data_IF_507831017370
#
_entry.id   IF_507831017370
#
_cell.length_a   1.000
_cell.length_b   1.000
_cell.length_c   1.000
_cell.angle_alpha   90.00
_cell.angle_beta   90.00
_cell.angle_gamma   90.00
#
_symmetry.space_group_name_H-M   'P 1'
#
loop_
_entity.id
_entity.type
_entity.pdbx_description
1 polymer ?
#
# COMPACT_ATOMS: atom_id res chain seq x y z
N UNK A 1 -7.60 5.74 -9.74
CA UNK A 1 -6.08 5.83 -9.45
C UNK A 1 -4.98 6.95 -9.63
N UNK A 2 -4.26 7.21 -8.35
CA UNK A 2 -2.91 8.26 -8.64
C UNK A 2 -2.26 7.06 -8.48
N UNK A 3 -0.48 7.61 -9.04
CA UNK A 3 0.65 6.91 -9.21
C UNK A 3 0.57 6.14 -7.90
N UNK A 4 0.44 6.20 -7.05
CA UNK A 4 1.05 5.45 -5.59
C UNK A 4 -0.31 4.70 -5.63
N UNK A 5 -1.08 4.66 -5.63
CA UNK A 5 -2.58 3.55 -5.64
C UNK A 5 -2.08 2.76 -6.80
N UNK A 6 -1.62 3.20 -8.09
CA UNK A 6 -1.66 1.95 -8.79
C UNK A 6 -0.06 1.28 -8.46
N UNK A 7 1.19 1.82 -8.35
CA UNK A 7 2.23 1.56 -7.75
C UNK A 7 1.74 0.32 -6.71
N UNK A 8 1.22 0.70 -5.57
CA UNK A 8 0.64 -0.68 -4.65
C UNK A 8 -0.14 -1.87 -5.22
N UNK A 9 -1.05 -1.01 -5.94
CA UNK A 9 -1.86 -2.08 -6.78
C UNK A 9 -0.75 -3.26 -7.38
N UNK A 10 -0.13 -2.52 -8.23
CA UNK A 10 1.05 -3.77 -8.79
C UNK A 10 1.79 -4.63 -7.75
N UNK A 11 2.09 -3.75 -6.91
CA UNK A 11 3.24 -4.65 -5.84
C UNK A 11 2.54 -6.05 -5.16
N UNK A 12 1.14 -5.46 -4.81
CA UNK A 12 -0.25 -6.42 -4.02
C UNK A 12 -0.81 -7.50 -4.61
N UNK A 13 0.10 -7.53 -5.88
CA UNK A 13 -0.47 -9.13 -7.09
C UNK A 13 0.26 -9.63 -6.28
N UNK A 14 1.37 -9.92 -5.89
CA UNK A 14 2.11 -10.86 -4.84
C UNK A 14 1.87 -10.48 -3.48
N UNK A 15 1.45 -11.61 -2.23
CA UNK A 15 1.76 -11.02 -1.12
C UNK A 15 2.85 -10.10 -0.60
N UNK A 16 2.93 -9.33 0.01
CA UNK A 16 3.68 -8.11 0.36
C UNK A 16 2.87 -7.70 2.14
N UNK A 17 4.37 -7.66 2.81
CA UNK A 17 3.61 -6.79 4.04
C UNK A 17 3.74 -5.37 3.84
N UNK A 18 2.65 -4.81 4.72
CA UNK A 18 2.64 -3.10 4.78
C UNK A 18 3.88 -2.68 4.78
N UNK A 19 4.79 -2.85 5.63
CA UNK A 19 6.30 -2.37 5.62
C UNK A 19 7.13 -2.23 4.16
N UNK A 20 7.22 -3.42 3.54
CA UNK A 20 7.28 -3.51 2.05
C UNK A 20 7.09 -2.68 0.81
N UNK A 21 5.55 -2.69 1.21
CA UNK A 21 4.96 -1.62 0.38
C UNK A 21 5.17 -0.05 0.59
N UNK A 22 4.85 0.11 2.07
CA UNK A 22 5.97 1.35 2.19
C UNK A 22 6.62 1.82 2.31
N UNK A 23 8.21 0.95 2.39
CA UNK A 23 9.28 1.35 2.20
C UNK A 23 9.73 1.72 0.45
N UNK A 24 8.64 0.58 -0.08
CA UNK A 24 8.73 1.50 -1.73
C UNK A 24 8.06 2.58 -2.14
N UNK A 25 6.82 2.90 -1.68
CA UNK A 25 6.51 3.94 -1.92
C UNK A 25 7.54 5.59 -1.04
N UNK A 26 8.01 5.30 0.35
CA UNK A 26 9.11 6.42 0.53
C UNK A 26 10.20 6.64 -0.58
N UNK A 27 10.78 5.11 -1.32
CA UNK A 27 11.60 5.32 -1.98
C UNK A 27 11.59 5.85 -3.20
N UNK A 28 10.16 5.68 -3.53
CA UNK A 28 10.59 6.76 -4.95
C UNK A 28 9.13 8.11 -5.20
N UNK A 29 8.81 8.57 -3.86
CA UNK A 29 8.46 9.70 -3.46
C UNK A 29 8.72 10.39 -2.79
N UNK A 30 9.77 9.85 -2.28
CA UNK A 30 10.36 11.07 -0.73
C UNK A 30 9.63 11.43 0.02
N UNK A 31 8.71 10.90 0.80
CA UNK A 31 7.89 10.81 1.83
C UNK A 31 8.15 10.51 2.97
N UNK A 32 7.51 11.09 3.81
CA UNK A 32 7.87 10.40 5.81
C UNK A 32 7.02 9.52 5.35
N UNK A 33 8.10 8.20 6.81
CA UNK A 33 7.45 7.29 6.35
C UNK A 33 6.01 6.53 7.04
N UNK A 34 5.72 7.50 8.40
CA UNK A 34 4.95 7.46 9.31
C UNK A 34 3.91 8.03 8.40
N UNK A 35 3.53 8.64 7.43
CA UNK A 35 2.53 9.33 6.75
C UNK A 35 2.05 8.63 5.73
N UNK A 36 3.69 7.96 5.04
CA UNK A 36 3.12 6.59 3.73
C UNK A 36 2.49 5.66 4.51
N UNK A 37 2.82 4.79 5.62
CA UNK A 37 2.39 3.90 6.53
C UNK A 37 0.70 3.55 6.48
N UNK A 38 0.17 5.48 7.06
CA UNK A 38 -0.84 5.49 7.03
C UNK A 38 -1.51 5.16 6.32
N UNK A 39 -1.37 6.39 5.18
CA UNK A 39 -1.87 6.50 3.86
C UNK A 39 -2.19 5.56 3.14
N UNK A 40 -1.20 4.24 2.98
CA UNK A 40 -1.17 2.54 2.16
C UNK A 40 -2.08 2.15 3.10
N UNK A 41 -1.53 2.18 4.38
CA UNK A 41 -2.85 1.09 5.53
C UNK A 41 -4.24 1.30 5.45
N UNK A 42 -4.77 2.64 4.97
CA UNK A 42 -5.91 3.10 4.98
C UNK A 42 -6.89 2.47 3.43
N UNK A 43 -5.63 2.78 2.67
CA UNK A 43 -5.96 2.68 1.32
C UNK A 43 -6.41 0.84 1.29
N UNK A 44 -5.46 0.36 1.73
CA UNK A 44 -5.83 -1.22 1.77
C UNK A 44 -6.91 -2.18 2.83
N UNK A 45 -7.16 -1.30 3.40
CA UNK A 45 -8.28 -1.04 4.22
C UNK A 45 -9.69 -0.98 3.62
N UNK A 46 -9.76 0.06 2.46
CA UNK A 46 -10.60 0.63 1.85
C UNK A 46 -10.81 -0.70 0.50
N UNK A 47 -9.65 -1.18 0.24
CA UNK A 47 -9.34 -2.30 -0.71
C UNK A 47 -9.85 -3.93 -0.26
N UNK A 48 -9.65 -4.08 1.03
CA UNK A 48 -10.46 -5.26 1.85
C UNK A 48 -12.28 -4.73 1.73
N UNK A 49 -12.84 -3.33 2.08
CA UNK A 49 -13.49 -3.18 2.29
C UNK A 49 -14.46 -3.54 0.86
N UNK A 50 -14.12 -3.47 -0.24
CA UNK A 50 -14.49 -3.11 -1.17
C UNK A 50 -14.31 -4.94 -2.24
N UNK A 51 -13.77 -6.01 -1.17
CA UNK A 51 -13.23 -7.67 -1.31
C UNK A 51 -12.25 -7.16 -2.60
N UNK A 52 -11.53 -6.69 -2.55
CA UNK A 52 -10.70 -6.35 -4.10
C UNK A 52 -9.07 -7.30 -3.32
N UNK A 53 -9.18 -7.19 -2.08
CA UNK A 53 -7.62 -8.16 -1.42
C UNK A 53 -8.29 -8.29 -0.45
N UNK A 54 -7.04 -9.17 0.18
CA UNK A 54 -7.40 -9.87 1.66
C UNK A 54 -5.61 -9.95 2.65
N UNK A 55 -6.05 -9.73 3.89
CA UNK A 55 -5.03 -9.76 4.72
C UNK A 55 -4.92 -10.80 5.32
N UNK A 56 -3.50 -11.73 5.33
CA UNK A 56 -3.01 -12.86 6.14
C UNK A 56 -2.48 -11.85 7.40
N UNK A 57 -3.29 -12.97 8.45
CA UNK A 57 -3.08 -13.49 9.77
C UNK A 57 -1.32 -13.56 10.24
#
# INVERSE_FOLDING_TARGET
MNEVGTLVWEMIQQPKTLDEVSQKVVSEYDVAYERCQRDVSKMLVEMVDEGLVRLDE
#
